data_IF_822285858787
#
_entry.id   IF_822285858787
#
_cell.length_a   1.000
_cell.length_b   1.000
_cell.length_c   1.000
_cell.angle_alpha   90.00
_cell.angle_beta   90.00
_cell.angle_gamma   90.00
#
_symmetry.space_group_name_H-M   'P 1'
#
loop_
_entity.id
_entity.type
_entity.pdbx_description
1 polymer ?
#
# COMPACT_ATOMS: atom_id res chain seq x y z
N UNK A 1 0.18 16.99 15.79
CA UNK A 1 -0.96 16.35 15.41
C UNK A 1 -0.78 15.45 16.41
N UNK A 2 -2.23 14.69 17.34
CA UNK A 2 -2.34 13.54 17.75
C UNK A 2 -2.72 12.83 16.76
N UNK A 3 -2.20 10.90 16.80
CA UNK A 3 -2.55 10.38 16.61
C UNK A 3 -3.42 9.31 17.35
N UNK A 4 -4.03 8.60 16.82
CA UNK A 4 -4.79 7.47 17.47
C UNK A 4 -4.21 6.12 18.18
N UNK A 5 -4.42 5.64 18.97
CA UNK A 5 -4.03 4.57 18.97
C UNK A 5 -3.91 3.29 17.61
N UNK A 6 -2.83 2.74 17.42
CA UNK A 6 -2.99 1.58 16.29
C UNK A 6 -3.99 0.35 16.31
N UNK A 7 -4.24 0.51 15.24
CA UNK A 7 -5.61 -0.85 15.77
C UNK A 7 -5.01 -1.55 14.35
N UNK A 8 -5.01 -2.68 14.43
CA UNK A 8 -5.30 -3.85 13.83
C UNK A 8 -5.79 -3.53 12.25
N UNK A 9 -4.86 -3.93 11.29
CA UNK A 9 -5.96 -3.73 9.50
C UNK A 9 -5.98 -5.40 9.19
N UNK A 10 -6.81 -5.67 9.29
CA UNK A 10 -6.76 -7.29 8.75
C UNK A 10 -6.96 -7.04 6.78
N UNK A 11 -6.01 -7.92 6.37
CA UNK A 11 -5.92 -7.54 4.85
C UNK A 11 -5.79 -9.09 4.54
N UNK A 12 -6.44 -9.80 3.78
CA UNK A 12 -6.88 -10.96 3.04
C UNK A 12 -6.40 -10.88 1.24
N UNK A 13 -5.15 -11.30 0.90
CA UNK A 13 -3.89 -12.04 1.54
C UNK A 13 -3.56 -11.00 2.64
N UNK A 14 -2.66 -11.37 3.22
CA UNK A 14 -1.76 -10.03 4.09
C UNK A 14 -0.73 -9.85 3.67
N UNK A 15 0.24 -8.95 4.26
CA UNK A 15 1.02 -8.24 3.57
C UNK A 15 2.12 -8.41 4.47
N UNK A 16 3.59 -8.76 3.70
CA UNK A 16 4.90 -8.67 4.24
C UNK A 16 5.60 -7.31 4.15
N UNK A 17 6.34 -7.09 4.74
CA UNK A 17 7.14 -5.75 4.46
C UNK A 17 8.05 -5.51 3.21
N UNK A 18 8.56 -6.99 2.67
CA UNK A 18 8.83 -5.97 1.35
C UNK A 18 7.88 -5.66 0.33
N UNK A 19 6.49 -6.50 0.20
CA UNK A 19 5.56 -6.29 -0.28
C UNK A 19 4.92 -4.97 0.04
N UNK A 20 5.33 -4.51 1.03
CA UNK A 20 4.50 -3.36 1.63
C UNK A 20 5.15 -2.35 1.36
N UNK A 21 6.36 -2.08 1.09
CA UNK A 21 7.81 -1.12 0.40
C UNK A 21 7.49 -1.36 -0.84
N UNK A 22 7.66 -2.16 -1.45
CA UNK A 22 7.12 -1.94 -2.94
C UNK A 22 6.03 -1.75 -3.27
N UNK A 23 4.68 -2.04 -2.88
CA UNK A 23 3.16 -1.77 -2.87
C UNK A 23 3.19 0.29 -3.11
N UNK A 24 4.22 0.70 -1.60
CA UNK A 24 4.21 1.95 -1.39
C UNK A 24 5.05 2.54 -2.24
N UNK A 25 6.50 2.62 -2.08
CA UNK A 25 7.35 3.53 -2.60
C UNK A 25 8.04 2.75 -4.65
N UNK A 26 7.16 2.01 -4.78
CA UNK A 26 7.70 1.07 -6.08
C UNK A 26 7.01 2.03 -7.58
N UNK A 27 6.74 2.93 -6.87
CA UNK A 27 6.18 4.38 -7.90
C UNK A 27 5.13 3.86 -8.28
N UNK A 28 3.88 3.14 -7.70
CA UNK A 28 2.16 2.88 -7.99
C UNK A 28 1.71 4.26 -7.39
N UNK A 29 2.46 4.95 -5.97
CA UNK A 29 2.14 6.29 -5.23
C UNK A 29 3.02 7.07 -5.35
N UNK A 30 3.28 8.52 -5.01
CA UNK A 30 4.02 8.98 -4.77
C UNK A 30 3.58 10.01 -3.44
N UNK A 31 2.26 9.52 -2.51
CA UNK A 31 2.47 10.39 -0.80
C UNK A 31 2.39 9.72 -0.29
N UNK A 32 3.55 8.53 -0.06
CA UNK A 32 3.89 7.79 0.76
C UNK A 32 5.44 8.20 1.83
N UNK A 33 5.64 8.38 2.92
CA UNK A 33 7.14 8.68 3.31
C UNK A 33 6.96 7.39 4.46
N UNK A 34 8.17 6.86 3.82
CA UNK A 34 8.60 5.72 5.29
C UNK A 34 9.64 6.64 6.51
N UNK A 35 9.75 6.93 7.75
CA UNK A 35 10.09 6.90 8.15
C UNK A 35 10.92 6.13 9.02
N UNK A 36 12.15 6.47 9.63
CA UNK A 36 13.11 5.27 10.05
C UNK A 36 12.71 4.10 11.29
N UNK A 37 11.82 4.40 11.96
CA UNK A 37 11.29 3.27 12.64
C UNK A 37 10.28 2.59 11.42
N UNK A 38 9.99 2.40 10.44
CA UNK A 38 9.76 1.25 9.16
C UNK A 38 7.75 2.08 9.52
N UNK A 39 7.39 3.08 10.07
CA UNK A 39 6.11 3.60 9.63
C UNK A 39 6.01 4.01 8.80
N UNK A 40 4.87 4.06 7.89
CA UNK A 40 4.63 4.47 6.06
C UNK A 40 3.58 5.81 6.75
N UNK A 41 3.56 7.25 6.63
CA UNK A 41 2.47 7.42 6.56
C UNK A 41 2.19 8.15 5.25
N UNK A 42 0.88 8.49 4.93
CA UNK A 42 0.39 8.47 3.38
C UNK A 42 -1.03 9.25 3.28
N UNK A 43 -1.22 10.17 2.26
CA UNK A 43 -2.07 10.39 1.81
C UNK A 43 -3.07 10.37 1.03
N UNK A 44 -4.02 10.21 0.45
CA UNK A 44 -4.88 10.03 -0.53
C UNK A 44 -6.39 10.95 -0.12
N UNK A 45 -7.15 11.62 -1.02
CA UNK A 45 -7.85 12.42 -0.86
C UNK A 45 -8.37 12.94 0.90
N UNK A 46 -8.88 12.71 1.42
CA UNK A 46 -9.64 13.54 2.88
C UNK A 46 -8.97 12.83 3.25
N UNK A 47 -7.88 11.62 3.23
CA UNK A 47 -7.61 10.14 4.38
C UNK A 47 -5.87 10.80 4.45
N UNK A 48 -5.36 10.73 5.89
CA UNK A 48 -4.18 10.93 6.05
C UNK A 48 -4.25 9.42 7.04
N UNK A 49 -3.24 8.74 7.19
CA UNK A 49 -2.98 7.28 7.58
C UNK A 49 -1.24 7.24 7.92
N UNK A 50 -0.75 6.68 8.79
CA UNK A 50 0.16 5.87 9.48
C UNK A 50 0.11 4.37 9.12
N UNK A 51 0.66 3.36 8.50
CA UNK A 51 0.57 2.18 8.35
C UNK A 51 2.32 1.61 8.93
N UNK A 52 1.68 0.55 9.56
CA UNK A 52 3.28 -0.70 10.13
C UNK A 52 2.78 -2.17 10.02
N UNK A 53 4.02 -2.96 9.63
CA UNK A 53 3.87 -3.91 10.27
C UNK A 53 4.81 -4.36 11.51
N UNK A 54 4.06 -4.98 12.58
CA UNK A 54 4.86 -5.40 13.71
C UNK A 54 6.04 -6.43 13.67
N UNK A 55 6.93 -6.79 14.37
CA UNK A 55 7.69 -7.78 14.32
C UNK A 55 7.51 -9.04 14.16
N UNK A 56 5.79 -9.51 15.00
CA UNK A 56 5.46 -10.65 14.75
C UNK A 56 4.08 -10.81 13.39
N UNK A 57 4.50 -9.94 12.42
CA UNK A 57 3.64 -9.69 10.58
C UNK A 57 2.52 -9.04 10.84
N UNK A 58 1.69 -8.31 11.78
CA UNK A 58 0.67 -7.95 12.04
C UNK A 58 0.66 -6.56 11.55
N UNK A 59 -0.49 -5.82 10.32
CA UNK A 59 -0.25 -4.80 10.01
C UNK A 59 -1.41 -4.05 10.99
N UNK A 60 -0.85 -2.94 11.11
CA UNK A 60 -1.54 -1.92 11.87
C UNK A 60 -1.40 -0.60 11.56
N UNK A 61 -2.91 0.01 11.47
CA UNK A 61 -2.98 1.77 10.97
C UNK A 61 -3.40 2.59 12.64
N UNK A 62 -2.90 3.81 11.97
CA UNK A 62 -3.43 5.05 12.93
C UNK A 62 -3.53 6.03 12.10
N UNK A 63 -4.41 6.95 12.39
CA UNK A 63 -4.63 8.31 11.68
C UNK A 63 -4.63 9.84 13.09
N UNK A 64 -4.54 10.69 12.02
CA UNK A 64 -4.68 12.12 13.16
C UNK A 64 -6.26 12.25 13.83
N UNK A 65 -5.84 12.12 15.09
CA UNK A 65 -7.25 12.43 15.71
C UNK A 65 -8.50 13.56 15.36
N UNK A 66 -7.94 14.22 14.73
CA UNK A 66 -8.62 15.58 14.06
C UNK A 66 -9.06 15.13 12.77
N UNK A 67 -8.68 14.15 12.21
CA UNK A 67 -8.47 14.11 10.62
C UNK A 67 -9.66 12.87 10.14
N UNK A 68 -9.53 11.76 11.34
CA UNK A 68 -10.36 10.69 11.56
C UNK A 68 -11.70 10.27 11.37
N UNK A 69 -12.25 9.91 10.32
CA UNK A 69 -13.67 9.92 9.99
C UNK A 69 -14.32 8.30 10.21
N UNK A 70 -15.64 7.70 11.02
CA UNK A 70 -15.75 6.42 10.76
C UNK A 70 -15.39 5.55 10.11
N UNK A 71 -15.54 6.15 8.43
CA UNK A 71 -15.11 5.24 7.28
C UNK A 71 -13.71 4.68 7.28
N UNK A 72 -12.65 5.68 8.25
CA UNK A 72 -11.00 5.64 7.37
C UNK A 72 -10.49 4.49 6.95
N UNK A 73 -10.94 3.53 8.02
CA UNK A 73 -10.26 2.07 7.82
C UNK A 73 -10.69 1.26 6.78
N UNK A 74 -12.54 1.40 6.28
CA UNK A 74 -12.78 0.78 5.21
C UNK A 74 -12.22 1.33 3.81
N UNK A 75 -11.76 2.61 3.98
CA UNK A 75 -11.61 3.22 2.92
C UNK A 75 -9.89 3.46 2.50
N UNK A 76 -9.02 2.62 4.00
CA UNK A 76 -7.84 2.13 3.41
C UNK A 76 -7.90 0.94 3.11
N UNK A 77 -8.76 -0.25 3.46
CA UNK A 77 -8.59 -1.59 3.43
C UNK A 77 -8.83 -1.32 1.28
N UNK A 78 -9.64 -0.56 1.11
CA UNK A 78 -10.15 -0.22 -0.10
C UNK A 78 -9.24 0.24 -1.22
N UNK A 79 -8.49 1.13 -0.53
CA UNK A 79 -7.29 1.57 -1.29
C UNK A 79 -6.12 1.03 -1.40
N UNK A 80 -5.83 -0.33 -0.26
CA UNK A 80 -4.98 -1.06 -0.39
C UNK A 80 -5.17 -2.25 -1.09
N UNK A 81 -6.26 -2.38 -2.08
CA UNK A 81 -7.07 -3.44 -2.68
C UNK A 81 -7.57 -3.97 -2.12
N UNK A 82 -8.17 -4.22 -0.95
CA UNK A 82 -8.90 -5.33 -0.29
C UNK A 82 -10.31 -5.78 -1.29
N UNK A 83 -10.75 -6.88 -1.09
CA UNK A 83 -11.82 -7.42 -1.55
C UNK A 83 -11.34 -7.96 -2.89
N UNK A 84 -10.54 -7.92 -3.46
CA UNK A 84 -9.95 -8.36 -5.26
C UNK A 84 -9.50 -9.27 -4.66
N UNK A 85 -9.30 -10.87 -5.32
CA UNK A 85 -9.07 -11.65 -5.35
C UNK A 85 -7.51 -12.24 -5.73
N UNK A 86 -7.14 -11.70 -5.23
CA UNK A 86 -5.40 -11.50 -5.90
C UNK A 86 -4.83 -13.24 -5.91
N UNK A 87 -5.38 -13.93 -5.37
CA UNK A 87 -5.14 -15.62 -5.66
C UNK A 87 -4.98 -15.97 -7.68
N UNK A 88 -6.78 -15.50 -7.23
CA UNK A 88 -7.13 -15.83 -8.92
C UNK A 88 -6.68 -14.83 -9.68
N UNK A 89 -5.99 -13.30 -9.54
CA UNK A 89 -5.05 -12.82 -10.67
C UNK A 89 -4.23 -13.05 -10.50
N UNK A 90 -2.98 -13.63 -9.90
CA UNK A 90 -2.14 -14.29 -9.96
C UNK A 90 -1.62 -15.30 -10.62
N UNK A 91 -2.87 -16.23 -10.71
CA UNK A 91 -3.07 -17.67 -10.86
C UNK A 91 -3.09 -17.45 -12.54
N UNK A 92 -4.00 -16.40 -13.11
CA UNK A 92 -4.08 -16.06 -14.27
C UNK A 92 -2.60 -15.80 -15.09
N UNK A 93 -1.61 -15.06 -14.28
CA UNK A 93 -0.33 -14.78 -14.80
C UNK A 93 0.28 -15.88 -15.62
N UNK A 94 1.15 -15.79 -16.71
CA UNK A 94 1.80 -17.04 -17.31
C UNK A 94 3.15 -17.61 -16.43
N UNK A 95 3.53 -17.36 -15.31
CA UNK A 95 4.23 -17.71 -14.11
C UNK A 95 4.90 -18.94 -14.20
N UNK A 96 3.96 -19.77 -14.31
CA UNK A 96 4.26 -21.50 -14.52
C UNK A 96 5.43 -21.58 -15.92
N UNK A 97 4.73 -20.70 -16.71
CA UNK A 97 6.36 -20.76 -18.28
C UNK A 97 7.17 -19.61 -18.12
N UNK A 98 7.30 -18.69 -17.12
CA UNK A 98 7.95 -17.47 -17.41
C UNK A 98 8.79 -17.44 -15.86
N UNK A 99 9.90 -17.57 -15.79
CA UNK A 99 10.98 -17.48 -14.77
C UNK A 99 11.09 -16.90 -13.64
N UNK A 100 11.24 -15.07 -14.66
CA UNK A 100 11.34 -14.31 -14.22
C UNK A 100 9.84 -13.62 -13.12
N UNK A 101 8.83 -13.72 -13.98
CA UNK A 101 7.62 -13.87 -13.73
C UNK A 101 7.46 -14.39 -12.28
N UNK A 102 7.38 -15.54 -11.73
CA UNK A 102 7.59 -16.70 -10.76
C UNK A 102 8.56 -15.74 -9.58
N UNK A 103 9.99 -15.38 -10.14
CA UNK A 103 10.90 -15.09 -9.16
C UNK A 103 9.88 -13.71 -8.45
N UNK A 104 9.52 -12.72 -9.76
CA UNK A 104 9.16 -11.77 -8.95
C UNK A 104 7.75 -12.03 -7.98
N UNK A 105 7.05 -12.75 -8.00
CA UNK A 105 5.94 -13.33 -7.45
C UNK A 105 6.32 -13.90 -5.99
N UNK A 106 7.32 -14.45 -6.03
CA UNK A 106 8.05 -15.26 -4.67
C UNK A 106 8.73 -14.30 -3.86
N UNK A 107 9.61 -13.11 -4.62
CA UNK A 107 9.93 -12.19 -3.68
C UNK A 107 9.13 -11.10 -2.90
N UNK A 108 7.77 -10.86 -3.91
CA UNK A 108 6.89 -9.86 -3.18
C UNK A 108 5.46 -10.91 -3.22
N UNK A 109 4.97 -11.48 -2.79
CA UNK A 109 4.15 -12.46 -2.45
C UNK A 109 2.25 -11.46 -1.84
N UNK A 110 2.91 -10.50 -1.40
CA UNK A 110 1.51 -9.52 -1.65
C UNK A 110 1.50 -8.61 -1.94
N UNK A 111 2.48 -8.25 -2.92
CA UNK A 111 2.30 -6.93 -4.13
C UNK A 111 1.03 -7.31 -4.79
N UNK A 112 0.59 -5.59 -4.59
CA UNK A 112 -0.74 -5.52 -5.28
C UNK A 112 -1.06 -4.22 -5.83
N UNK A 113 -2.20 -3.92 -6.54
CA UNK A 113 -1.97 -2.69 -7.25
C UNK A 113 -2.76 -1.67 -6.40
N UNK A 114 -2.37 -0.46 -5.74
CA UNK A 114 -3.63 0.46 -4.99
C UNK A 114 -4.77 1.11 -5.78
N UNK A 115 -5.56 1.08 -5.31
CA UNK A 115 -6.95 2.03 -5.71
C UNK A 115 -7.35 3.33 -5.23
N UNK A 116 -6.13 3.69 -6.03
CA UNK A 116 -5.77 5.75 -5.96
C UNK A 116 -7.16 6.25 -6.39
N UNK A 117 -7.17 7.23 -6.23
CA UNK A 117 -8.06 8.57 -6.99
C UNK A 117 -7.59 9.07 -8.29
N UNK A 118 -8.50 9.28 -9.20
CA UNK A 118 -8.13 9.03 -10.54
C UNK A 118 -7.56 10.15 -11.15
N UNK A 119 -8.01 11.66 -10.08
CA UNK A 119 -7.43 12.67 -10.59
C UNK A 119 -5.80 12.93 -9.84
N UNK A 120 -5.65 12.25 -8.43
CA UNK A 120 -4.40 12.04 -7.95
C UNK A 120 -3.30 11.66 -8.72
N UNK A 121 -3.69 10.11 -8.99
CA UNK A 121 -2.99 9.14 -10.43
C UNK A 121 -2.39 10.33 -11.43
N UNK A 122 -4.11 10.92 -12.30
CA UNK A 122 -3.23 11.58 -13.44
C UNK A 122 -2.17 12.30 -12.90
N UNK A 123 -1.94 13.34 -11.68
CA UNK A 123 -1.46 14.78 -11.75
C UNK A 123 -0.01 13.81 -11.41
N UNK A 124 -0.40 12.89 -10.28
CA UNK A 124 0.96 12.13 -9.71
C UNK A 124 1.73 11.94 -11.40
N UNK A 125 1.69 11.21 -11.89
CA UNK A 125 2.10 10.40 -13.30
C UNK A 125 2.26 11.93 -14.18
N UNK A 126 1.76 12.68 -14.41
CA UNK A 126 1.91 13.95 -15.63
C UNK A 126 2.99 14.49 -15.08
N UNK A 127 3.34 14.84 -13.67
CA UNK A 127 4.30 14.74 -12.66
C UNK A 127 5.53 14.44 -13.12
N UNK A 128 5.53 13.32 -12.77
CA UNK A 128 6.51 11.71 -13.57
C UNK A 128 7.61 12.17 -14.52
N UNK A 129 7.08 12.52 -15.50
CA UNK A 129 7.13 12.43 -17.03
C UNK A 129 8.62 12.67 -17.32
N UNK A 130 9.13 13.83 -16.36
CA UNK A 130 10.61 14.09 -15.98
C UNK A 130 11.21 13.91 -15.07
N UNK A 131 10.73 12.94 -14.38
CA UNK A 131 11.75 12.78 -12.89
C UNK A 131 11.79 10.95 -12.85
N UNK A 132 12.71 11.12 -12.65
CA UNK A 132 13.14 9.55 -11.98
C UNK A 132 12.77 9.56 -10.58
N UNK A 133 11.91 8.60 -10.02
CA UNK A 133 11.85 8.46 -8.33
C UNK A 133 13.44 8.11 -7.56
N UNK A 134 13.69 9.32 -6.87
CA UNK A 134 14.72 9.19 -6.14
C UNK A 134 14.86 7.94 -4.96
N UNK A 135 15.54 7.09 -5.04
CA UNK A 135 15.96 6.02 -5.28
C UNK A 135 17.61 6.34 -3.53
#
# INVERSE_FOLDING_TARGET
MNWTDWKPLKLTPGLDRASLAETLDGGQSFRWIQDPADTWTGQWSDNVVRIRISEEGHLSWSAPTELIAPDTEARLLAYLGAGSNWDSLIDQLPWRSDPHLRMAIEAFPGLRILRQPMEEALLGFLCSATKRIVQ
#
